data_IF_774029773814
#
_entry.id   IF_774029773814
#
_cell.length_a   1.000
_cell.length_b   1.000
_cell.length_c   1.000
_cell.angle_alpha   90.00
_cell.angle_beta   90.00
_cell.angle_gamma   90.00
#
_symmetry.space_group_name_H-M   'P 1'
#
loop_
_entity.id
_entity.type
_entity.pdbx_description
1 polymer ?
#
# COMPACT_ATOMS: atom_id res chain seq x y z
N UNK A 1 -2.18 -12.07 22.26
CA UNK A 1 -3.09 -13.13 22.13
C UNK A 1 -2.80 -13.78 20.40
N UNK A 2 -3.94 -12.01 20.09
CA UNK A 2 -4.00 -12.59 18.43
C UNK A 2 -2.81 -13.07 17.42
N UNK A 3 -1.99 -12.62 17.05
CA UNK A 3 -0.42 -12.69 16.92
C UNK A 3 0.42 -14.31 17.22
N UNK A 4 0.05 -14.33 18.61
CA UNK A 4 0.12 -16.03 19.46
C UNK A 4 -0.07 -16.86 18.72
N UNK A 5 -1.74 -16.47 18.53
CA UNK A 5 -2.56 -17.53 18.05
C UNK A 5 -2.23 -18.00 16.68
N UNK A 6 -1.73 -16.93 15.80
CA UNK A 6 -1.72 -17.49 14.57
C UNK A 6 0.21 -17.69 14.19
N UNK A 7 0.62 -17.60 15.41
CA UNK A 7 2.49 -18.11 15.12
C UNK A 7 1.77 -19.56 15.36
N UNK A 8 1.58 -19.98 16.65
CA UNK A 8 1.07 -21.27 17.01
C UNK A 8 0.01 -22.05 15.67
N UNK A 9 -0.41 -21.47 14.83
CA UNK A 9 -0.93 -22.07 13.42
C UNK A 9 0.29 -22.23 12.70
N UNK A 10 1.23 -21.60 12.63
CA UNK A 10 2.36 -22.01 11.74
C UNK A 10 2.68 -21.14 10.42
N UNK A 11 1.79 -19.93 10.99
CA UNK A 11 2.27 -18.24 10.18
C UNK A 11 3.48 -18.11 10.01
N UNK A 12 4.52 -17.84 8.84
CA UNK A 12 5.73 -17.39 9.03
C UNK A 12 5.75 -15.74 9.21
N UNK A 13 5.06 -15.05 9.70
CA UNK A 13 4.85 -13.28 9.70
C UNK A 13 3.29 -12.98 9.37
N UNK A 14 3.87 -11.37 10.15
CA UNK A 14 2.67 -10.60 9.49
C UNK A 14 3.11 -9.01 8.82
N UNK A 15 1.90 -8.82 8.19
CA UNK A 15 1.79 -7.70 7.37
C UNK A 15 1.13 -7.16 8.10
N UNK A 16 1.26 -5.72 8.61
CA UNK A 16 0.66 -4.81 9.37
C UNK A 16 0.23 -4.05 8.86
N UNK A 17 -1.12 -3.69 8.43
CA UNK A 17 -2.17 -2.41 7.80
C UNK A 17 -2.09 -1.29 8.48
N UNK A 18 -2.13 -0.06 8.13
CA UNK A 18 -2.52 1.10 8.69
C UNK A 18 -1.85 1.56 10.41
N UNK A 19 -0.33 1.10 10.12
CA UNK A 19 0.30 1.24 11.21
C UNK A 19 0.68 3.12 11.64
N UNK A 20 0.51 3.98 10.76
CA UNK A 20 0.94 5.21 11.50
C UNK A 20 -0.79 5.87 12.20
N UNK A 21 -2.05 4.81 12.08
CA UNK A 21 -3.09 5.42 12.62
C UNK A 21 -3.48 4.53 14.10
N UNK A 22 -2.27 3.65 14.51
CA UNK A 22 -2.32 2.96 15.31
C UNK A 22 -2.66 3.43 16.77
N UNK A 23 -2.14 4.81 16.96
CA UNK A 23 -2.37 5.89 18.38
C UNK A 23 -2.75 7.17 18.13
N UNK A 24 -3.46 7.95 18.88
CA UNK A 24 -4.09 8.94 18.82
C UNK A 24 -3.46 10.09 20.03
N UNK A 25 -3.10 11.23 20.32
CA UNK A 25 -2.64 12.28 20.89
C UNK A 25 -3.67 12.09 22.30
N UNK A 26 -3.71 11.50 23.40
CA UNK A 26 -4.81 11.63 24.58
C UNK A 26 -5.00 12.91 24.95
N UNK A 27 -4.52 13.94 24.74
CA UNK A 27 -5.16 15.74 25.34
C UNK A 27 -6.31 15.31 24.17
N UNK A 28 -6.66 15.03 23.05
CA UNK A 28 -7.70 15.10 22.03
C UNK A 28 -8.25 16.52 21.76
N UNK A 29 -6.65 17.34 21.45
CA UNK A 29 -6.62 18.25 20.92
C UNK A 29 -7.29 18.48 19.65
N UNK A 30 -7.54 19.45 18.82
CA UNK A 30 -8.33 19.78 17.51
C UNK A 30 -7.05 19.58 16.49
N UNK A 31 -6.86 19.18 15.11
CA UNK A 31 -5.73 19.35 14.42
C UNK A 31 -5.74 20.10 14.14
N UNK A 32 -5.10 20.57 13.47
CA UNK A 32 -4.59 22.42 12.93
C UNK A 32 -5.45 22.51 11.02
N UNK A 33 -5.61 23.43 10.61
CA UNK A 33 -5.78 23.24 9.10
C UNK A 33 -5.08 23.61 8.39
N UNK A 34 -4.94 22.65 6.69
CA UNK A 34 -4.13 22.86 5.79
C UNK A 34 -4.41 23.54 5.43
N UNK A 35 -5.78 25.21 5.50
CA UNK A 35 -6.00 25.44 4.42
C UNK A 35 -7.10 24.99 3.08
N UNK A 36 -7.10 24.04 3.12
CA UNK A 36 -7.63 23.48 2.11
C UNK A 36 -9.78 24.07 2.93
N UNK A 37 -10.53 24.26 1.73
CA UNK A 37 -11.44 24.86 1.84
C UNK A 37 -12.57 23.99 2.10
N UNK A 38 -12.40 22.80 1.71
CA UNK A 38 -13.59 21.71 2.27
C UNK A 38 -13.53 20.61 3.59
N UNK A 39 -14.23 20.77 4.51
CA UNK A 39 -14.03 20.28 5.24
C UNK A 39 -14.61 18.57 5.71
N UNK A 40 -15.31 18.24 4.41
CA UNK A 40 -15.28 16.50 4.61
C UNK A 40 -14.42 16.49 3.91
N UNK A 41 -13.29 16.94 3.49
CA UNK A 41 -12.19 16.00 3.02
C UNK A 41 -10.66 16.13 4.13
N UNK A 42 -10.39 14.62 4.02
CA UNK A 42 -9.55 14.42 4.67
C UNK A 42 -7.91 14.97 4.68
N UNK A 43 -7.65 15.83 4.00
CA UNK A 43 -6.65 17.02 3.67
C UNK A 43 -7.03 17.98 4.38
N UNK A 44 -8.07 18.47 5.28
CA UNK A 44 -8.63 19.47 5.70
C UNK A 44 -7.70 19.88 6.78
N UNK A 45 -7.57 19.04 7.77
CA UNK A 45 -6.44 18.97 8.82
C UNK A 45 -5.37 18.24 8.64
N UNK A 46 -4.47 18.88 8.95
CA UNK A 46 -2.58 18.34 9.10
C UNK A 46 -2.69 17.38 10.31
N UNK A 47 -2.65 16.03 10.39
CA UNK A 47 -2.61 14.81 11.17
C UNK A 47 -1.66 14.85 12.24
N UNK A 48 -1.39 15.54 13.10
CA UNK A 48 -0.25 15.66 13.74
C UNK A 48 -0.46 15.39 14.92
N UNK A 49 -1.77 14.88 15.61
CA UNK A 49 -2.52 14.09 16.81
C UNK A 49 -2.95 12.69 16.74
N UNK A 50 -3.45 12.73 15.48
CA UNK A 50 -4.04 11.61 14.86
C UNK A 50 -3.28 10.52 14.56
N UNK A 51 -1.69 10.53 13.87
CA UNK A 51 -1.08 10.03 13.26
C UNK A 51 0.63 9.81 13.64
N UNK A 52 0.88 8.97 13.53
CA UNK A 52 2.93 8.97 13.54
C UNK A 52 3.29 9.43 15.02
N UNK A 53 2.50 9.16 15.60
CA UNK A 53 3.01 9.31 17.49
C UNK A 53 3.61 7.91 17.70
N UNK A 54 4.40 9.15 18.69
CA UNK A 54 5.56 7.62 19.34
C UNK A 54 4.95 6.41 19.63
N UNK A 55 3.59 6.22 20.18
CA UNK A 55 3.54 5.09 21.16
C UNK A 55 3.29 4.29 19.67
N UNK A 56 2.97 4.40 18.79
CA UNK A 56 2.73 3.34 17.41
C UNK A 56 3.84 2.35 17.19
N UNK A 57 5.08 3.60 16.96
CA UNK A 57 6.77 2.59 17.15
C UNK A 57 6.87 2.13 18.24
N UNK A 58 6.64 2.16 19.63
CA UNK A 58 7.03 1.39 20.81
C UNK A 58 5.99 0.34 20.77
N UNK A 59 4.48 0.19 20.03
CA UNK A 59 4.01 -0.82 19.87
C UNK A 59 4.78 -1.98 18.55
N UNK A 60 5.48 -1.60 17.90
CA UNK A 60 6.21 -2.36 16.58
C UNK A 60 7.20 -3.09 17.76
N UNK A 61 8.01 -2.41 18.21
CA UNK A 61 8.79 -3.25 19.46
C UNK A 61 8.24 -4.29 20.34
N UNK A 62 6.73 -3.98 20.97
CA UNK A 62 6.40 -4.83 21.70
C UNK A 62 5.68 -6.23 21.01
N UNK A 63 5.86 -6.23 19.68
CA UNK A 63 4.97 -7.15 19.00
C UNK A 63 6.33 -7.63 18.14
N UNK A 64 7.78 -6.93 18.27
CA UNK A 64 8.77 -7.55 18.12
C UNK A 64 9.37 -8.23 18.99
N UNK A 65 9.00 -8.51 19.73
CA UNK A 65 9.60 -9.16 21.00
C UNK A 65 8.47 -10.32 21.13
N UNK A 66 7.26 -10.39 20.28
CA UNK A 66 6.42 -11.42 20.59
C UNK A 66 6.55 -12.37 19.41
N UNK A 67 7.35 -11.79 18.20
CA UNK A 67 7.56 -12.55 17.23
C UNK A 67 9.12 -13.32 17.40
N UNK A 68 10.17 -12.76 17.98
CA UNK A 68 11.55 -13.30 18.61
C UNK A 68 10.90 -14.73 19.84
N UNK A 69 9.85 -14.89 20.48
CA UNK A 69 9.79 -15.60 21.28
C UNK A 69 9.15 -16.87 20.55
N UNK A 70 9.14 -16.94 19.19
CA UNK A 70 9.04 -17.83 18.51
C UNK A 70 9.73 -18.24 17.20
N UNK A 71 11.06 -17.37 17.05
CA UNK A 71 12.31 -17.75 16.57
C UNK A 71 12.90 -18.69 16.81
N UNK A 72 13.41 -19.69 15.86
CA UNK A 72 14.35 -21.08 15.44
C UNK A 72 15.53 -20.62 14.91
N UNK A 73 16.39 -21.51 14.96
CA UNK A 73 17.84 -21.52 14.81
C UNK A 73 18.01 -21.63 13.04
N UNK A 74 16.62 -21.64 12.41
CA UNK A 74 16.04 -22.20 11.08
C UNK A 74 15.14 -21.21 10.60
N UNK A 75 14.37 -20.74 11.70
CA UNK A 75 12.43 -20.22 10.83
C UNK A 75 13.33 -18.98 11.68
N UNK A 76 13.10 -17.99 10.78
CA UNK A 76 12.93 -16.36 11.21
C UNK A 76 10.99 -15.92 11.52
N UNK A 77 10.28 -15.19 11.86
CA UNK A 77 9.48 -14.64 11.79
C UNK A 77 9.14 -13.19 11.50
N UNK A 78 9.02 -13.11 10.37
CA UNK A 78 9.05 -11.78 9.55
C UNK A 78 7.81 -10.42 9.87
N UNK A 79 8.03 -9.28 10.10
CA UNK A 79 7.18 -8.42 10.53
C UNK A 79 7.64 -7.47 9.46
N UNK A 80 6.36 -7.03 8.41
CA UNK A 80 6.49 -5.91 7.61
C UNK A 80 5.65 -5.09 8.04
N UNK A 81 5.66 -3.38 7.66
CA UNK A 81 4.80 -2.24 7.99
C UNK A 81 4.67 -1.52 6.74
N UNK A 82 3.34 -1.73 7.24
CA UNK A 82 2.59 -0.55 5.88
C UNK A 82 2.56 1.08 6.50
N UNK A 83 3.25 1.65 6.25
CA UNK A 83 3.12 3.29 6.19
C UNK A 83 3.45 4.06 5.58
N UNK A 84 2.23 4.34 5.06
CA UNK A 84 2.74 5.65 4.13
C UNK A 84 2.64 7.37 5.04
N UNK A 85 4.48 7.35 5.43
CA UNK A 85 4.90 8.23 6.23
C UNK A 85 6.11 8.73 5.33
N UNK A 86 6.11 10.14 5.69
CA UNK A 86 8.10 10.27 5.15
C UNK A 86 8.88 9.63 5.29
N UNK A 87 9.58 9.60 4.59
CA UNK A 87 10.73 9.18 4.49
C UNK A 87 11.53 8.85 6.30
N UNK A 88 11.80 9.90 6.63
CA UNK A 88 12.00 10.17 8.44
C UNK A 88 11.34 9.00 9.23
N UNK A 89 9.78 9.26 9.18
CA UNK A 89 8.96 8.75 9.92
C UNK A 89 8.83 6.87 9.37
N UNK A 90 9.43 6.49 7.99
CA UNK A 90 9.41 5.44 7.83
C UNK A 90 10.46 4.50 7.67
N UNK A 91 11.91 5.02 8.01
CA UNK A 91 12.82 4.40 8.15
C UNK A 91 12.36 4.23 10.06
N UNK A 92 11.84 4.68 10.47
CA UNK A 92 11.61 4.45 12.42
C UNK A 92 11.48 3.77 12.26
N UNK A 93 10.66 2.47 12.33
CA UNK A 93 10.02 1.43 11.88
C UNK A 93 11.18 -0.07 11.86
N UNK A 94 12.16 0.19 11.07
CA UNK A 94 13.46 -0.52 11.30
C UNK A 94 13.95 -0.59 12.92
N UNK A 95 13.87 0.71 13.23
CA UNK A 95 15.21 1.04 14.68
C UNK A 95 14.24 0.56 15.81
N UNK A 96 13.17 0.47 15.43
CA UNK A 96 11.56 -0.24 16.62
C UNK A 96 11.66 -1.64 15.92
N UNK A 97 12.20 -2.55 15.15
CA UNK A 97 12.52 -3.83 15.18
C UNK A 97 11.84 -4.15 14.70
N UNK A 98 10.69 -3.78 13.28
CA UNK A 98 10.13 -4.24 12.09
C UNK A 98 11.11 -4.72 11.07
N UNK A 99 11.33 -5.96 10.24
CA UNK A 99 12.04 -6.55 8.88
C UNK A 99 12.07 -4.95 8.09
N UNK A 100 11.07 -5.03 7.64
CA UNK A 100 11.20 -3.80 6.86
C UNK A 100 9.81 -3.10 6.77
N UNK A 101 9.52 -1.81 6.79
CA UNK A 101 8.12 -0.69 6.13
C UNK A 101 8.50 -1.08 4.69
N UNK A 102 7.50 -1.07 3.95
CA UNK A 102 7.24 -1.30 2.72
C UNK A 102 7.67 0.26 2.14
N UNK A 103 8.52 -0.03 1.03
CA UNK A 103 8.72 1.32 -0.13
C UNK A 103 7.61 1.53 -0.99
N UNK A 104 7.05 2.61 -0.85
CA UNK A 104 6.21 2.96 -1.71
C UNK A 104 6.89 4.33 -2.67
N UNK A 105 8.43 4.81 -2.72
CA UNK A 105 9.24 5.41 -3.24
C UNK A 105 8.53 5.13 -4.42
N UNK A 106 8.83 4.55 -5.27
CA UNK A 106 8.52 4.00 -6.79
C UNK A 106 6.86 4.08 -7.12
N UNK A 107 6.25 4.03 -6.32
CA UNK A 107 4.80 3.88 -5.89
C UNK A 107 4.14 5.65 -6.27
N UNK A 108 4.96 6.62 -5.26
CA UNK A 108 4.74 7.77 -4.61
C UNK A 108 5.07 8.81 -5.69
N UNK A 109 6.28 8.80 -6.11
CA UNK A 109 6.86 9.34 -7.00
C UNK A 109 7.49 9.17 -8.06
N UNK A 110 6.89 8.44 -8.92
CA UNK A 110 7.30 8.02 -10.20
C UNK A 110 5.91 7.71 -11.13
N UNK A 111 6.00 7.78 -12.27
CA UNK A 111 4.90 8.12 -13.26
C UNK A 111 5.36 7.64 -15.08
N UNK A 112 4.34 7.62 -15.59
CA UNK A 112 4.66 7.42 -17.10
C UNK A 112 5.66 8.48 -17.80
N UNK A 113 5.45 9.57 -17.06
CA UNK A 113 6.79 10.68 -17.74
C UNK A 113 7.47 10.95 -17.33
N UNK A 114 7.90 10.15 -16.13
CA UNK A 114 9.10 10.49 -14.71
C UNK A 114 10.35 9.54 -15.98
N UNK A 115 11.67 10.38 -15.73
CA UNK A 115 12.63 9.74 -16.36
C UNK A 115 13.58 9.02 -15.29
N UNK A 116 14.87 8.17 -16.29
CA UNK A 116 15.51 7.70 -15.55
C UNK A 116 16.24 8.34 -14.72
N UNK A 117 15.97 9.69 -14.47
CA UNK A 117 17.02 10.31 -13.45
C UNK A 117 16.04 10.38 -12.19
N UNK A 118 14.42 10.36 -12.20
CA UNK A 118 13.76 10.44 -11.01
C UNK A 118 13.52 8.71 -10.37
N UNK A 119 13.95 8.06 -11.24
CA UNK A 119 13.65 6.54 -10.90
C UNK A 119 14.96 6.81 -10.08
N UNK A 120 16.19 6.27 -10.23
CA UNK A 120 17.34 6.71 -9.64
C UNK A 120 17.36 7.64 -8.81
N UNK A 121 17.15 9.01 -8.30
CA UNK A 121 16.91 9.36 -6.71
C UNK A 121 16.03 8.83 -6.02
N UNK A 122 14.93 7.94 -6.72
CA UNK A 122 13.82 6.87 -5.88
C UNK A 122 14.65 5.95 -5.34
N UNK A 123 15.60 5.61 -5.47
CA UNK A 123 16.10 4.27 -5.57
C UNK A 123 17.52 4.43 -4.19
N UNK A 124 18.09 5.84 -5.07
CA UNK A 124 19.60 6.15 -4.15
C UNK A 124 19.14 6.61 -2.83
N UNK A 125 17.67 7.29 -2.82
CA UNK A 125 17.05 8.18 -1.81
C UNK A 125 16.55 6.83 -0.26
N UNK A 126 16.25 5.75 -1.13
CA UNK A 126 15.85 4.66 0.15
C UNK A 126 17.42 4.11 0.40
N UNK A 127 18.56 3.56 -0.53
CA UNK A 127 19.57 2.88 0.13
C UNK A 127 20.08 3.23 0.42
N UNK A 128 20.13 4.78 0.39
CA UNK A 128 21.32 6.43 1.54
C UNK A 128 21.14 5.93 2.58
N UNK A 129 19.47 5.74 2.76
CA UNK A 129 18.71 5.96 3.74
C UNK A 129 18.70 4.65 4.80
N UNK A 130 18.31 3.56 3.75
CA UNK A 130 18.34 2.48 4.55
C UNK A 130 20.04 1.94 5.01
N UNK A 131 20.97 1.81 4.49
CA UNK A 131 22.47 1.74 4.86
C UNK A 131 22.65 2.31 6.54
N UNK A 132 22.38 3.56 6.31
CA UNK A 132 22.52 4.05 7.89
C UNK A 132 22.11 3.37 9.26
N UNK A 133 21.17 2.47 8.99
CA UNK A 133 20.59 1.16 9.75
C UNK A 133 20.91 0.08 10.01
N UNK A 134 21.28 -0.42 8.56
CA UNK A 134 21.37 -1.97 8.45
C UNK A 134 20.01 -2.57 8.29
N UNK A 135 19.33 -1.96 7.12
CA UNK A 135 17.80 -2.20 6.98
C UNK A 135 17.83 -3.17 5.68
N UNK A 136 16.61 -4.51 5.73
CA UNK A 136 16.69 -5.05 4.62
C UNK A 136 15.67 -4.18 3.94
N UNK A 137 16.53 -4.02 2.15
CA UNK A 137 15.97 -3.12 1.19
C UNK A 137 14.62 -3.94 0.58
N UNK A 138 13.63 -2.98 0.26
CA UNK A 138 12.66 -3.80 -0.23
C UNK A 138 11.82 -2.99 -2.02
N UNK A 139 11.67 -3.28 -2.72
CA UNK A 139 10.89 -2.75 -3.81
C UNK A 139 9.51 -2.97 -4.33
N UNK A 140 8.85 -1.90 -3.75
CA UNK A 140 7.28 -2.37 -4.37
C UNK A 140 6.57 -1.55 -5.27
N UNK A 141 6.33 -2.49 -6.28
CA UNK A 141 5.37 -1.90 -7.75
C UNK A 141 4.02 -1.94 -7.34
N UNK A 142 3.66 -2.77 -6.24
CA UNK A 142 2.63 -2.84 -5.70
C UNK A 142 2.28 -3.33 -4.37
N UNK A 143 1.17 -3.36 -3.14
CA UNK A 143 1.23 -3.75 -1.67
C UNK A 143 -0.43 -3.90 -1.62
N UNK A 144 -1.32 -4.62 -1.61
CA UNK A 144 -2.46 -4.75 -0.66
C UNK A 144 -2.44 -3.55 0.44
N UNK A 145 -3.75 -2.87 0.50
CA UNK A 145 -3.74 -1.57 1.63
C UNK A 145 -5.25 -1.19 1.82
N UNK A 146 -5.31 -1.76 3.45
CA UNK A 146 -7.06 -1.08 3.77
C UNK A 146 -6.68 0.36 4.02
N UNK A 147 -7.16 1.35 3.00
CA UNK A 147 -7.56 2.58 3.16
C UNK A 147 -8.80 2.81 4.41
N UNK A 148 -8.77 3.12 5.19
CA UNK A 148 -9.83 3.31 6.15
C UNK A 148 -10.57 4.20 5.85
N UNK A 149 -12.13 3.64 6.30
CA UNK A 149 -13.29 4.77 5.93
C UNK A 149 -13.59 6.20 6.03
N UNK A 150 -12.79 6.91 5.21
CA UNK A 150 -13.23 8.43 5.17
C UNK A 150 -13.27 8.90 4.09
N UNK A 151 -14.61 9.53 3.87
CA UNK A 151 -15.87 9.85 3.31
C UNK A 151 -14.88 11.07 1.92
N UNK A 152 -14.03 11.51 1.87
CA UNK A 152 -13.85 12.41 0.94
C UNK A 152 -12.03 12.01 0.41
N UNK A 153 -11.79 11.59 -0.57
CA UNK A 153 -10.04 12.15 -1.36
C UNK A 153 -10.20 13.00 -2.77
N UNK A 154 -11.24 14.14 -2.52
CA UNK A 154 -11.55 14.63 -3.69
C UNK A 154 -10.46 15.67 -3.95
N UNK A 155 -9.72 15.72 -2.94
CA UNK A 155 -8.38 17.02 -3.26
C UNK A 155 -7.09 16.97 -2.57
N UNK A 156 -6.76 15.46 -2.11
CA UNK A 156 -5.63 14.91 -2.58
C UNK A 156 -4.88 15.16 -3.73
N UNK A 157 -5.68 15.01 -4.82
CA UNK A 157 -5.06 15.83 -6.44
C UNK A 157 -4.27 17.37 -6.52
N UNK A 158 -4.83 17.94 -5.15
CA UNK A 158 -4.05 19.43 -5.71
C UNK A 158 -2.28 19.62 -5.42
N UNK A 159 -1.82 18.64 -4.45
CA UNK A 159 -0.77 18.74 -3.30
C UNK A 159 0.11 17.59 -4.12
N UNK A 160 0.09 16.49 -4.89
CA UNK A 160 0.85 15.93 -5.63
C UNK A 160 0.31 15.41 -7.11
N UNK A 161 0.53 15.87 -7.79
CA UNK A 161 -0.08 15.27 -9.35
C UNK A 161 0.72 13.81 -9.98
N UNK A 162 -0.14 12.71 -8.87
CA UNK A 162 0.81 11.51 -9.49
C UNK A 162 -0.58 10.62 -9.19
N UNK A 163 -0.69 9.48 -10.21
CA UNK A 163 -1.60 8.73 -10.37
C UNK A 163 -0.90 7.59 -9.42
N UNK A 164 -1.43 7.34 -8.23
CA UNK A 164 -1.06 6.25 -7.28
C UNK A 164 -1.23 4.68 -7.76
N UNK A 165 0.16 3.71 -7.33
CA UNK A 165 0.73 3.16 -8.03
C UNK A 165 1.10 1.47 -7.70
N UNK A 166 0.74 0.31 -7.25
CA UNK A 166 -0.59 -0.05 -7.47
C UNK A 166 -0.99 -0.83 -6.28
N UNK A 167 -1.59 -1.45 -6.26
CA UNK A 167 -2.21 -2.80 -5.21
C UNK A 167 -3.30 -2.78 -6.12
N UNK A 168 -4.45 -3.56 -5.30
CA UNK A 168 -6.20 -3.29 -4.90
C UNK A 168 -6.93 -2.04 -4.55
N UNK A 169 -6.20 -1.01 -4.67
CA UNK A 169 -6.01 0.03 -4.19
C UNK A 169 -5.90 1.26 -4.85
N UNK A 170 -5.22 0.68 -6.05
CA UNK A 170 -4.42 1.61 -6.91
C UNK A 170 -4.14 1.10 -8.33
N UNK A 171 -4.37 1.98 -9.21
CA UNK A 171 -4.45 0.84 -10.33
C UNK A 171 -3.33 0.52 -11.22
N UNK A 172 -3.22 -0.63 -11.74
CA UNK A 172 -2.13 -1.96 -12.16
C UNK A 172 -1.00 -1.40 -12.76
N UNK A 173 -0.04 -1.91 -12.60
CA UNK A 173 1.30 -1.70 -12.71
C UNK A 173 1.09 -1.03 -14.26
N UNK A 174 0.77 -1.82 -15.35
CA UNK A 174 0.47 -1.29 -16.82
C UNK A 174 -0.33 -0.52 -17.32
N UNK A 175 -1.06 -0.03 -16.41
CA UNK A 175 -2.72 0.79 -16.51
C UNK A 175 -1.69 2.13 -16.15
N UNK A 176 -1.00 2.14 -15.50
CA UNK A 176 0.44 3.43 -14.78
C UNK A 176 1.26 3.75 -16.14
N UNK A 177 1.89 2.98 -16.41
CA UNK A 177 3.12 3.24 -17.03
C UNK A 177 3.07 2.67 -18.59
N UNK A 178 2.01 1.77 -18.92
CA UNK A 178 2.08 1.17 -20.22
C UNK A 178 2.62 0.19 -20.10
N UNK A 179 2.11 -0.96 -21.03
CA UNK A 179 3.34 -2.54 -20.95
C UNK A 179 4.45 -1.91 -20.96
N UNK A 180 5.13 -1.70 -22.27
CA UNK A 180 6.57 -1.98 -22.05
C UNK A 180 7.44 -1.42 -20.89
N UNK A 181 6.96 -0.12 -20.29
CA UNK A 181 7.38 0.45 -18.94
C UNK A 181 7.40 -0.60 -17.92
N UNK A 182 6.10 -1.36 -17.80
CA UNK A 182 5.74 -2.33 -16.65
C UNK A 182 6.78 -3.20 -16.64
N UNK A 183 6.92 -3.85 -18.39
CA UNK A 183 8.32 -4.82 -17.90
C UNK A 183 9.22 -4.50 -17.62
N UNK A 184 10.34 -3.32 -17.78
CA UNK A 184 11.27 -2.92 -17.39
C UNK A 184 11.38 -2.50 -15.63
N UNK A 185 10.17 -2.04 -15.21
CA UNK A 185 10.09 -1.55 -13.87
C UNK A 185 9.89 -3.06 -12.86
N UNK A 186 9.05 -4.50 -13.40
CA UNK A 186 8.92 -5.61 -13.09
C UNK A 186 10.83 -5.97 -12.98
N UNK A 187 11.19 -5.92 -14.29
CA UNK A 187 12.93 -6.37 -14.39
C UNK A 187 13.39 -5.44 -13.46
N UNK A 188 13.16 -4.70 -13.46
CA UNK A 188 14.45 -3.77 -12.50
C UNK A 188 14.04 -4.10 -10.64
N UNK A 189 12.61 -4.14 -10.40
CA UNK A 189 12.83 -4.52 -9.00
C UNK A 189 12.80 -6.14 -8.51
N UNK A 190 13.48 -7.03 -9.48
CA UNK A 190 13.87 -8.50 -9.48
C UNK A 190 15.60 -7.99 -9.37
N UNK A 191 15.73 -7.54 -9.77
CA UNK A 191 17.08 -7.33 -10.06
C UNK A 191 18.18 -6.20 -9.32
N UNK A 192 17.09 -4.79 -8.25
CA UNK A 192 17.17 -3.94 -6.74
C UNK A 192 17.97 -5.13 -6.18
N UNK A 193 19.04 -4.93 -4.86
CA UNK A 193 18.89 -5.64 -3.68
C UNK A 193 18.21 -5.64 -2.61
N UNK A 194 17.53 -6.88 -2.58
CA UNK A 194 16.76 -7.20 -1.51
C UNK A 194 16.01 -7.82 -2.01
N UNK A 195 14.42 -7.21 -1.21
CA UNK A 195 13.15 -8.13 -1.28
C UNK A 195 12.15 -7.27 -2.66
N UNK A 196 12.06 -8.03 -3.44
CA UNK A 196 10.78 -7.80 -4.69
C UNK A 196 9.83 -7.97 -4.16
N UNK A 197 8.51 -7.14 -4.22
CA UNK A 197 6.95 -7.38 -3.80
C UNK A 197 6.48 -7.12 -4.97
N UNK A 198 5.67 -7.91 -5.54
CA UNK A 198 4.92 -8.45 -6.68
C UNK A 198 3.64 -8.47 -6.09
N UNK A 199 1.82 -7.67 -7.07
CA UNK A 199 0.90 -7.66 -6.54
C UNK A 199 0.29 -9.05 -7.93
N UNK A 200 -0.71 -9.52 -7.35
CA UNK A 200 -1.04 -10.58 -8.39
C UNK A 200 -1.59 -10.19 -9.34
N UNK A 201 -0.87 -10.62 -10.54
CA UNK A 201 -1.68 -10.02 -11.86
C UNK A 201 -0.05 -8.92 -12.81
N UNK A 202 0.32 -8.97 -11.79
CA UNK A 202 1.89 -7.95 -12.45
C UNK A 202 2.81 -8.64 -13.31
N UNK A 203 2.61 -10.48 -12.69
CA UNK A 203 3.67 -11.02 -13.67
C UNK A 203 3.09 -11.83 -14.68
N UNK A 204 2.14 -11.16 -15.01
CA UNK A 204 1.52 -12.13 -16.71
C UNK A 204 1.54 -10.26 -17.41
N UNK A 205 1.22 -9.11 -16.50
CA UNK A 205 0.96 -7.79 -17.61
C UNK A 205 -0.76 -7.16 -16.75
N UNK A 206 -1.22 -7.78 -15.93
CA UNK A 206 -2.72 -7.62 -16.22
C UNK A 206 -2.85 -5.95 -16.09
N UNK A 207 -4.48 -5.79 -16.96
CA UNK A 207 -4.57 -4.21 -16.44
C UNK A 207 -5.67 -3.74 -16.04
N UNK A 208 -6.14 -2.69 -15.22
CA UNK A 208 -7.35 -2.09 -15.18
C UNK A 208 -8.21 -2.10 -15.81
N UNK A 209 -9.71 -3.02 -15.74
CA UNK A 209 -10.49 -3.20 -16.55
C UNK A 209 -11.89 -1.96 -15.76
N UNK A 210 -12.54 -1.79 -16.52
CA UNK A 210 -13.48 -0.97 -16.28
C UNK A 210 -14.34 -1.40 -15.79
N UNK A 211 -15.24 -1.05 -14.29
CA UNK A 211 -16.33 -1.56 -13.72
C UNK A 211 -17.34 -0.50 -13.96
N UNK A 212 -18.61 -0.72 -14.55
CA UNK A 212 -19.69 -0.01 -14.05
C UNK A 212 -20.10 0.52 -12.85
N UNK A 213 -20.77 1.82 -12.36
CA UNK A 213 -21.66 2.35 -11.18
C UNK A 213 -22.14 1.44 -10.72
N UNK A 214 -22.48 0.25 -11.64
CA UNK A 214 -23.68 -0.52 -10.86
C UNK A 214 -23.36 -2.24 -10.73
N UNK A 215 -21.63 -2.24 -11.43
CA UNK A 215 -21.06 -3.61 -10.65
C UNK A 215 -20.28 -3.21 -9.57
N UNK A 216 -19.91 -1.70 -9.24
CA UNK A 216 -18.73 -1.39 -8.34
C UNK A 216 -19.41 -1.90 -6.66
N UNK A 217 -18.54 -2.04 -5.89
CA UNK A 217 -18.70 -2.66 -4.56
C UNK A 217 -17.89 -2.08 -3.73
N UNK A 218 -16.76 -1.27 -3.90
CA UNK A 218 -16.34 -0.84 -3.10
C UNK A 218 -16.59 0.54 -2.27
N UNK A 219 -16.49 0.16 -1.40
CA UNK A 219 -17.05 1.41 -0.04
C UNK A 219 -16.57 3.11 -0.64
N UNK A 220 -15.56 2.92 -0.96
CA UNK A 220 -14.76 4.44 -1.35
C UNK A 220 -15.45 4.92 -2.78
N UNK A 221 -15.65 3.92 -4.09
CA UNK A 221 -16.13 4.00 -4.92
C UNK A 221 -17.90 4.45 -4.83
N UNK A 222 -18.31 3.53 -4.17
CA UNK A 222 -20.28 3.93 -3.27
C UNK A 222 -20.46 5.73 -2.90
N UNK A 223 -19.37 5.22 -1.87
CA UNK A 223 -19.44 7.13 -0.80
C UNK A 223 -18.97 7.91 -1.58
N UNK A 224 -17.82 7.76 -2.73
CA UNK A 224 -17.60 8.94 -3.91
C UNK A 224 -18.81 8.96 -5.05
N UNK A 225 -19.78 8.40 -4.75
CA UNK A 225 -21.24 8.75 -5.83
C UNK A 225 -20.79 8.43 -7.30
N UNK A 226 -22.01 8.47 -7.93
CA UNK A 226 -22.00 8.15 -9.33
C UNK A 226 -21.46 9.05 -10.25
N UNK A 227 -20.70 9.90 -10.04
CA UNK A 227 -19.76 11.18 -10.60
C UNK A 227 -18.69 10.78 -10.08
N UNK A 228 -18.36 10.03 -9.31
CA UNK A 228 -16.83 10.29 -8.48
C UNK A 228 -16.30 9.05 -8.47
N UNK A 229 -17.29 7.86 -8.80
CA UNK A 229 -16.57 6.37 -8.44
C UNK A 229 -15.47 6.22 -9.35
N UNK A 230 -15.57 6.35 -10.47
CA UNK A 230 -14.27 6.46 -11.33
C UNK A 230 -13.07 6.46 -11.19
N UNK A 231 -13.07 7.42 -9.89
CA UNK A 231 -11.20 8.11 -9.40
C UNK A 231 -11.09 7.53 -8.18
N UNK A 232 -12.32 6.89 -7.56
CA UNK A 232 -12.98 6.41 -6.01
C UNK A 232 -12.46 5.29 -5.99
N UNK A 233 -12.99 4.23 -6.97
CA UNK A 233 -13.10 3.17 -6.98
C UNK A 233 -11.54 2.01 -7.24
N UNK A 234 -11.48 1.06 -6.12
CA UNK A 234 -10.19 0.34 -6.31
C UNK A 234 -10.60 -0.89 -7.34
N UNK A 235 -11.90 -1.39 -7.10
CA UNK A 235 -12.53 -3.00 -8.02
C UNK A 235 -11.94 -2.93 -9.16
N UNK A 236 -11.15 -2.34 -10.13
CA UNK A 236 -10.78 -1.90 -11.79
C UNK A 236 -9.54 -3.00 -11.37
N UNK A 237 -9.09 -2.49 -10.08
CA UNK A 237 -7.51 -3.43 -9.39
C UNK A 237 -7.33 -4.54 -8.93
N UNK A 238 -9.09 -5.03 -8.34
CA UNK A 238 -9.38 -6.14 -8.14
C UNK A 238 -9.58 -7.53 -8.88
N UNK A 239 -9.89 -6.74 -10.46
CA UNK A 239 -10.22 -7.91 -10.99
C UNK A 239 -9.78 -9.11 -11.04
N UNK A 240 -10.85 -10.75 -11.17
CA UNK A 240 -9.95 -11.81 -11.18
C UNK A 240 -9.22 -12.28 -12.04
N UNK A 241 -8.05 -12.87 -11.20
CA UNK A 241 -6.69 -13.20 -11.93
C UNK A 241 -7.27 -14.20 -13.25
N UNK A 242 -6.30 -13.71 -14.43
CA UNK A 242 -6.63 -14.59 -15.54
C UNK A 242 -5.88 -15.83 -15.76
N UNK A 243 -5.97 -17.28 -15.22
CA UNK A 243 -5.72 -18.37 -15.49
C UNK A 243 -5.32 -18.50 -16.92
N UNK A 244 -6.20 -18.81 -17.74
CA UNK A 244 -6.48 -19.09 -19.07
C UNK A 244 -7.93 -18.83 -19.68
N UNK A 245 -8.11 -19.22 -20.93
CA UNK A 245 -9.16 -18.71 -21.71
C UNK A 245 -10.14 -19.47 -21.86
N UNK A 246 -10.24 -20.03 -20.43
CA UNK A 246 -12.06 -20.11 -20.12
C UNK A 246 -12.95 -19.31 -19.57
N UNK A 247 -14.35 -19.58 -19.76
CA UNK A 247 -15.07 -18.89 -18.86
C UNK A 247 -14.54 -18.31 -17.38
N UNK A 248 -15.00 -17.08 -17.25
CA UNK A 248 -13.98 -16.31 -15.99
C UNK A 248 -12.74 -16.76 -15.54
N UNK A 249 -12.25 -16.64 -16.73
CA UNK A 249 -10.38 -16.15 -17.35
C UNK A 249 -9.79 -17.79 -16.32
N UNK A 250 -10.56 -18.83 -16.12
CA UNK A 250 -10.62 -20.38 -15.60
C UNK A 250 -10.58 -20.25 -13.88
N UNK A 251 -11.08 -19.46 -13.36
CA UNK A 251 -11.32 -18.99 -11.85
C UNK A 251 -12.96 -19.48 -11.16
N UNK A 252 -13.88 -19.45 -12.28
CA UNK A 252 -15.27 -20.27 -11.95
C UNK A 252 -15.79 -20.66 -13.15
N UNK A 253 -16.12 -21.89 -12.67
CA UNK A 253 -17.24 -22.55 -13.94
C UNK A 253 -18.45 -22.09 -14.43
N UNK A 254 -18.83 -20.95 -13.65
CA UNK A 254 -19.80 -20.75 -14.01
C UNK A 254 -19.68 -18.77 -14.14
N UNK A 255 -20.99 -17.91 -14.55
CA UNK A 255 -21.14 -16.56 -14.71
C UNK A 255 -21.47 -16.44 -13.48
N UNK A 256 -20.56 -15.92 -11.99
CA UNK A 256 -20.35 -15.28 -11.13
C UNK A 256 -19.96 -13.93 -11.39
N UNK A 257 -20.06 -13.69 -12.27
CA UNK A 257 -20.55 -11.95 -12.45
C UNK A 257 -20.99 -11.59 -11.13
N UNK A 258 -20.06 -10.04 -10.53
CA UNK A 258 -20.39 -9.67 -9.55
C UNK A 258 -21.69 -9.15 -9.31
N UNK A 259 -22.15 -9.88 -8.63
CA UNK A 259 -23.89 -9.88 -8.56
C UNK A 259 -24.28 -8.48 -7.78
N UNK A 260 -24.96 -7.23 -8.60
CA UNK A 260 -25.52 -6.40 -7.88
C UNK A 260 -25.96 -5.73 -6.33
N UNK A 261 -25.47 -4.97 -6.04
CA UNK A 261 -24.88 -3.39 -6.52
C UNK A 261 -24.64 -2.77 -5.23
N UNK A 262 -24.20 -1.49 -5.03
CA UNK A 262 -24.09 -0.72 -4.11
C UNK A 262 -26.13 0.13 -3.82
#
# INVERSE_FOLDING_TARGET
DVLRFWLDKGVDGFRVDAIPHLCEDVRFLDEPLTGNPNPDDYGYTEKIYTKDQLRTYEMVREWRKVLDEYVTSVDERILMMEAYANMTMTIKYYAYGAHFPFNFGLITETDRDSTAADFQRVIDEWMLNMWLIDGTANWVTSTFKMLDNVESQSEFHKIAPFPQAGNHDNSRLVARYGQERAQMITIMTLVLPGVSVTYNGEEIGMEDTWISWEDTKDPQGCNAGKEGYEKASRDPARTPFQWDNTTSAGRYRSEQLLKSLC
#
